data_IF_024953714629
#
_entry.id   IF_024953714629
#
_cell.length_a   1.000
_cell.length_b   1.000
_cell.length_c   1.000
_cell.angle_alpha   90.00
_cell.angle_beta   90.00
_cell.angle_gamma   90.00
#
_symmetry.space_group_name_H-M   'P 1'
#
loop_
_entity.id
_entity.type
_entity.pdbx_description
1 polymer ?
#
# COMPACT_ATOMS: atom_id res chain seq x y z
N UNK A 1 22.81 -4.07 -3.38
CA UNK A 1 21.47 -3.48 -3.44
C UNK A 1 20.72 -4.99 -3.78
N UNK A 2 19.58 -5.55 -3.41
CA UNK A 2 19.12 -6.43 -3.49
C UNK A 2 17.63 -6.17 -4.82
N UNK A 3 17.50 -7.13 -5.49
CA UNK A 3 16.03 -6.50 -6.06
C UNK A 3 15.03 -7.51 -5.63
N UNK A 4 13.85 -6.76 -5.64
CA UNK A 4 12.77 -7.56 -5.44
C UNK A 4 11.76 -7.98 -6.36
N UNK A 5 10.79 -8.72 -6.49
CA UNK A 5 9.83 -8.54 -7.77
C UNK A 5 8.88 -7.84 -7.39
N UNK A 6 8.42 -6.88 -8.18
CA UNK A 6 7.37 -6.40 -8.16
C UNK A 6 6.16 -7.51 -8.49
N UNK A 7 6.16 -8.82 -8.40
CA UNK A 7 5.11 -9.59 -8.68
C UNK A 7 3.56 -9.17 -9.70
N UNK A 8 4.72 -8.31 -11.12
CA UNK A 8 3.81 -8.17 -12.25
C UNK A 8 4.83 -8.37 -13.35
N UNK A 9 4.89 -9.35 -14.00
CA UNK A 9 6.02 -9.52 -15.24
C UNK A 9 6.21 -9.11 -16.51
N UNK A 10 5.61 -8.24 -16.99
CA UNK A 10 5.64 -6.76 -17.37
C UNK A 10 6.51 -5.89 -16.96
N UNK A 11 6.59 -5.45 -15.59
CA UNK A 11 7.22 -4.78 -14.82
C UNK A 11 8.33 -5.13 -14.68
N UNK A 12 8.41 -6.53 -13.83
CA UNK A 12 10.08 -6.92 -13.92
C UNK A 12 10.84 -7.20 -14.97
N UNK A 13 10.76 -7.17 -15.88
CA UNK A 13 11.12 -6.80 -16.97
C UNK A 13 11.27 -5.79 -17.43
N UNK A 14 10.88 -4.88 -16.77
CA UNK A 14 11.26 -3.25 -17.53
C UNK A 14 12.02 -2.83 -16.13
N UNK A 15 12.05 -3.30 -15.16
CA UNK A 15 13.12 -2.96 -13.96
C UNK A 15 14.23 -3.70 -13.94
N UNK A 16 14.19 -4.44 -14.66
CA UNK A 16 15.49 -5.61 -14.40
C UNK A 16 15.57 -6.48 -12.81
N UNK A 17 14.46 -7.54 -13.16
CA UNK A 17 14.06 -8.25 -11.78
C UNK A 17 13.55 -7.31 -10.80
N UNK A 18 12.84 -5.68 -10.87
CA UNK A 18 11.75 -5.35 -9.92
C UNK A 18 12.28 -3.99 -9.08
N UNK A 19 11.77 -3.72 -7.54
CA UNK A 19 12.47 -2.98 -7.07
C UNK A 19 13.38 -3.27 -6.79
N UNK A 20 14.45 -2.07 -6.22
CA UNK A 20 16.22 -1.94 -5.82
C UNK A 20 15.13 -1.91 -4.43
N UNK A 21 15.97 -2.55 -3.15
CA UNK A 21 15.82 -2.62 -1.72
C UNK A 21 16.91 -1.88 -1.22
N UNK A 22 16.75 -1.11 -0.03
CA UNK A 22 15.66 -0.34 0.01
C UNK A 22 15.27 0.37 -0.93
N UNK A 23 13.69 0.39 -1.10
CA UNK A 23 13.72 1.86 -1.73
C UNK A 23 12.09 2.41 -1.89
N UNK A 24 11.79 3.87 -2.18
CA UNK A 24 10.35 4.23 -2.18
C UNK A 24 10.04 4.55 -3.52
N UNK A 25 8.78 3.66 -3.92
CA UNK A 25 8.26 3.59 -5.22
C UNK A 25 7.06 4.71 -5.27
N UNK A 26 6.65 5.48 -6.14
CA UNK A 26 5.34 6.22 -6.30
C UNK A 26 4.75 5.94 -7.46
N UNK A 27 3.66 5.17 -7.33
CA UNK A 27 2.60 5.05 -8.84
C UNK A 27 2.21 5.86 -8.74
N UNK A 28 2.45 6.93 -9.65
CA UNK A 28 0.97 7.75 -10.41
C UNK A 28 0.43 7.52 -11.41
N UNK A 29 -0.91 8.22 -11.35
CA UNK A 29 -1.72 7.84 -12.56
C UNK A 29 -3.19 8.58 -12.23
N UNK A 30 -3.53 8.92 -13.70
CA UNK A 30 -5.51 8.95 -13.49
C UNK A 30 -5.93 8.08 -12.93
N UNK A 31 -7.27 8.08 -12.43
CA UNK A 31 -8.47 7.41 -12.25
C UNK A 31 -8.52 6.69 -13.17
N UNK A 32 -8.67 4.46 -12.55
CA UNK A 32 -8.87 3.72 -13.68
C UNK A 32 -7.36 3.23 -14.22
N UNK A 33 -6.37 4.00 -13.69
CA UNK A 33 -4.77 3.38 -14.42
C UNK A 33 -4.74 2.25 -13.80
N UNK A 34 -5.46 1.35 -12.61
CA UNK A 34 -4.93 0.01 -11.86
C UNK A 34 -3.86 0.59 -11.15
N UNK A 35 -3.66 1.50 -10.29
CA UNK A 35 -2.68 1.75 -9.24
C UNK A 35 -2.84 1.36 -7.75
N UNK A 36 -3.99 0.85 -7.81
CA UNK A 36 -4.43 0.52 -6.68
C UNK A 36 -4.47 -1.41 -7.28
N UNK A 37 -5.01 -1.80 -8.11
CA UNK A 37 -4.54 -3.43 -8.44
C UNK A 37 -3.11 -3.52 -8.43
N UNK A 38 -1.83 -2.41 -8.91
CA UNK A 38 -0.63 -2.89 -8.93
C UNK A 38 0.18 -3.30 -7.74
N UNK A 39 -0.64 -1.91 -7.16
CA UNK A 39 -0.22 -2.14 -5.40
C UNK A 39 -0.56 -3.35 -4.84
N UNK A 40 -1.77 -3.54 -4.87
CA UNK A 40 -2.09 -4.35 -4.30
C UNK A 40 -1.40 -6.37 -5.02
N UNK A 41 -0.89 -6.23 -6.20
CA UNK A 41 -0.66 -7.48 -6.49
C UNK A 41 0.82 -7.74 -6.06
N UNK A 42 1.35 -6.42 -6.35
CA UNK A 42 3.37 -6.51 -5.55
C UNK A 42 2.76 -6.84 -3.92
N UNK A 43 2.12 -6.55 -3.41
CA UNK A 43 1.96 -6.82 -1.88
C UNK A 43 1.24 -8.18 -1.88
N UNK A 44 0.73 -9.28 -2.64
CA UNK A 44 0.21 -10.15 -2.58
C UNK A 44 1.38 -11.32 -3.00
N UNK A 45 2.05 -10.66 -4.04
CA UNK A 45 3.33 -11.48 -4.64
C UNK A 45 4.43 -11.63 -3.32
N UNK A 46 4.35 -10.66 -3.02
CA UNK A 46 5.56 -10.57 -1.49
C UNK A 46 5.19 -11.70 -0.55
N UNK A 47 3.69 -11.21 -0.30
CA UNK A 47 2.95 -12.53 1.18
C UNK A 47 3.28 -13.47 0.48
N UNK A 48 3.08 -13.97 -0.73
CA UNK A 48 3.32 -15.40 -1.39
C UNK A 48 4.75 -15.93 -1.28
N UNK A 49 5.71 -14.93 -0.92
CA UNK A 49 7.16 -15.50 -0.83
C UNK A 49 7.53 -15.54 0.25
N UNK A 50 6.51 -15.01 1.32
CA UNK A 50 6.88 -15.19 3.11
C UNK A 50 7.53 -13.58 3.50
N UNK A 51 7.29 -12.47 2.69
CA UNK A 51 7.42 -11.66 3.27
C UNK A 51 6.21 -11.36 4.19
N UNK A 52 6.25 -10.11 5.26
CA UNK A 52 4.81 -9.54 5.98
C UNK A 52 4.65 -8.20 5.51
N UNK A 53 3.85 -7.69 4.93
CA UNK A 53 3.28 -6.84 3.93
C UNK A 53 2.00 -6.19 5.07
N UNK A 54 2.11 -4.36 4.30
CA UNK A 54 0.91 -4.05 4.99
C UNK A 54 0.82 -2.80 4.16
N UNK A 55 -0.61 -2.91 4.09
CA UNK A 55 -1.50 -2.11 3.20
C UNK A 55 -2.44 -1.17 3.71
N UNK A 56 -1.67 0.35 3.88
CA UNK A 56 -3.16 1.25 4.53
C UNK A 56 -3.72 1.82 3.72
N UNK A 57 -5.00 1.69 3.76
CA UNK A 57 -5.87 2.10 3.03
C UNK A 57 -6.67 3.62 3.28
N UNK A 58 -6.49 4.30 2.65
CA UNK A 58 -7.39 5.81 2.67
C UNK A 58 -8.60 6.45 2.03
N UNK A 59 -9.06 5.44 0.99
CA UNK A 59 -10.39 5.42 0.55
C UNK A 59 -11.41 4.73 1.35
N UNK A 60 -12.82 5.22 1.56
CA UNK A 60 -13.73 4.83 2.67
C UNK A 60 -14.56 3.33 1.69
N UNK A 61 -13.77 3.07 0.95
CA UNK A 61 -14.13 1.60 0.28
C UNK A 61 -13.93 0.53 1.53
N UNK A 62 -15.04 -0.49 2.04
CA UNK A 62 -15.17 -1.46 2.93
C UNK A 62 -14.02 -2.63 2.33
N UNK A 63 -13.20 -2.99 3.40
CA UNK A 63 -12.72 -4.17 2.82
C UNK A 63 -12.76 -5.20 2.34
N UNK A 64 -14.03 -5.16 2.25
CA UNK A 64 -14.93 -6.57 1.77
C UNK A 64 -15.35 -6.14 -0.03
N UNK A 65 -15.68 -4.76 -0.35
CA UNK A 65 -15.94 -4.03 -1.37
C UNK A 65 -13.98 -4.59 -2.19
N UNK A 66 -13.01 -4.09 -1.71
CA UNK A 66 -11.90 -4.32 -2.25
C UNK A 66 -11.23 -6.02 -2.44
N UNK A 67 -11.60 -6.71 -1.17
CA UNK A 67 -11.53 -8.11 -1.69
C UNK A 67 -12.23 -8.77 -2.60
N UNK A 68 -13.96 -8.46 -2.87
CA UNK A 68 -14.71 -8.48 -3.71
C UNK A 68 -14.32 -8.06 -5.31
N UNK A 69 -13.47 -7.05 -5.35
CA UNK A 69 -12.96 -6.31 -6.91
C UNK A 69 -11.94 -7.72 -6.89
N UNK A 70 -10.75 -7.69 -5.76
CA UNK A 70 -9.69 -8.51 -5.98
C UNK A 70 -9.35 -9.92 -6.24
N UNK A 71 -11.03 -10.29 -5.92
CA UNK A 71 -11.13 -11.81 -5.86
C UNK A 71 -11.36 -12.77 -6.99
N UNK A 72 -11.45 -11.45 -8.29
CA UNK A 72 -11.30 -11.54 -9.49
C UNK A 72 -9.84 -11.64 -10.48
N UNK A 73 -8.79 -11.34 -9.81
CA UNK A 73 -7.37 -11.75 -10.22
C UNK A 73 -6.85 -12.98 -9.61
N UNK A 74 -6.01 -13.70 -10.63
CA UNK A 74 -5.24 -14.83 -10.49
C UNK A 74 -4.39 -15.01 -9.15
N UNK A 75 -4.22 -13.57 -9.14
CA UNK A 75 -2.55 -13.06 -7.74
C UNK A 75 -3.62 -13.49 -6.16
N UNK A 76 -5.00 -12.98 -6.37
CA UNK A 76 -5.89 -13.24 -5.33
C UNK A 76 -5.70 -14.59 -4.34
N UNK A 77 -5.26 -14.01 -2.95
CA UNK A 77 -5.38 -15.49 -1.94
C UNK A 77 -5.66 -15.42 -0.63
N UNK A 78 -7.00 -15.51 -0.38
CA UNK A 78 -7.79 -14.92 1.26
C UNK A 78 -6.94 -15.65 2.40
N UNK A 79 -5.53 -17.05 1.86
CA UNK A 79 -4.97 -17.15 3.10
C UNK A 79 -4.26 -16.40 3.42
N UNK A 80 -3.96 -15.40 2.65
CA UNK A 80 -2.46 -14.60 3.42
C UNK A 80 -2.91 -13.57 4.09
N UNK A 81 -4.36 -13.08 4.00
CA UNK A 81 -5.24 -12.12 5.64
C UNK A 81 -5.33 -12.85 6.63
N UNK A 82 -5.72 -14.50 6.38
CA UNK A 82 -5.83 -14.94 7.71
C UNK A 82 -4.81 -15.23 8.42
N UNK A 83 -3.47 -15.80 7.51
CA UNK A 83 -2.13 -15.93 8.01
C UNK A 83 -1.10 -14.92 8.27
N UNK A 84 -1.89 -13.55 8.64
CA UNK A 84 -1.40 -12.58 8.45
C UNK A 84 0.35 -11.73 7.82
N UNK A 85 0.04 -12.93 6.81
CA UNK A 85 1.28 -12.25 5.88
C UNK A 85 0.79 -10.67 5.16
N UNK A 86 -0.64 -10.42 5.15
CA UNK A 86 -0.91 -9.30 4.09
C UNK A 86 -1.75 -8.93 5.11
N UNK A 87 -1.80 -7.68 6.00
CA UNK A 87 -2.60 -7.13 7.06
C UNK A 87 -2.78 -5.61 6.28
N UNK A 88 -4.17 -5.44 6.16
CA UNK A 88 -4.82 -4.26 5.69
C UNK A 88 -5.40 -3.72 7.11
N UNK A 89 -5.08 -1.82 6.96
CA UNK A 89 -5.46 -0.98 7.67
C UNK A 89 -6.26 -0.09 7.03
N UNK A 90 -7.46 0.22 7.53
CA UNK A 90 -8.48 1.43 7.18
C UNK A 90 -8.09 2.42 8.10
N UNK A 91 -7.74 4.01 7.08
CA UNK A 91 -6.94 5.20 7.88
C UNK A 91 -8.60 6.25 7.50
N UNK A 92 -9.46 5.44 7.06
CA UNK A 92 -10.56 6.18 6.63
C UNK A 92 -11.60 7.02 7.71
N UNK A 93 -11.52 6.13 8.35
CA UNK A 93 -12.25 6.51 10.05
C UNK A 93 -11.24 7.48 10.59
N UNK A 94 -9.80 7.41 10.58
CA UNK A 94 -9.07 8.19 11.38
C UNK A 94 -8.84 9.94 10.69
N UNK A 95 -9.00 9.57 9.48
CA UNK A 95 -8.88 10.48 8.60
C UNK A 95 -10.02 11.96 9.04
N UNK A 96 -11.72 10.98 9.07
CA UNK A 96 -12.77 11.98 9.35
C UNK A 96 -12.96 12.47 10.62
N UNK A 97 -11.89 11.81 12.05
CA UNK A 97 -11.94 12.35 13.56
C UNK A 97 -11.03 13.50 12.68
N UNK A 98 -10.34 14.19 11.83
CA UNK A 98 -9.75 15.88 11.79
C UNK A 98 -8.43 15.59 13.00
N UNK A 99 -7.83 14.69 13.22
CA UNK A 99 -6.09 14.85 13.78
C UNK A 99 -5.24 14.48 12.94
N UNK A 100 -4.11 15.36 12.36
CA UNK A 100 -3.46 15.55 11.43
C UNK A 100 -2.31 14.75 11.79
N UNK A 101 -2.07 14.75 12.98
CA UNK A 101 -0.28 14.00 13.63
C UNK A 101 -0.61 12.26 14.18
N UNK A 102 -2.24 12.04 13.77
CA UNK A 102 -3.08 10.95 14.22
C UNK A 102 -2.05 9.87 13.01
N UNK A 103 -2.22 10.10 11.70
CA UNK A 103 -2.18 9.02 10.71
C UNK A 103 -0.78 8.86 10.56
N UNK A 104 -0.04 9.38 10.69
CA UNK A 104 1.73 9.24 10.63
C UNK A 104 2.12 8.63 11.52
N UNK A 105 1.60 8.81 12.98
CA UNK A 105 1.91 7.96 14.03
C UNK A 105 0.96 6.84 14.19
N UNK A 106 -0.12 6.77 13.40
CA UNK A 106 -0.80 5.35 13.34
C UNK A 106 -0.04 4.46 12.93
N UNK A 107 0.74 4.71 11.32
CA UNK A 107 1.04 4.37 10.46
C UNK A 107 2.90 3.09 10.97
N UNK A 108 3.49 4.56 11.92
CA UNK A 108 4.93 4.59 12.64
C UNK A 108 4.34 3.56 13.43
N UNK A 109 3.66 3.69 14.71
CA UNK A 109 2.99 2.18 15.29
C UNK A 109 2.88 1.08 15.18
N UNK A 110 2.04 1.00 13.65
CA UNK A 110 1.90 -0.67 12.89
C UNK A 110 3.46 -0.59 12.40
N UNK A 111 4.13 0.26 12.05
CA UNK A 111 5.23 -0.41 11.44
C UNK A 111 6.67 -0.98 12.33
N UNK A 112 5.93 -0.13 13.63
CA UNK A 112 7.17 -0.39 14.74
C UNK A 112 6.88 -1.87 15.17
N UNK A 113 5.49 -2.05 15.40
CA UNK A 113 4.71 -3.00 16.02
C UNK A 113 5.21 -4.55 15.15
N UNK A 114 5.29 -4.62 13.43
CA UNK A 114 4.90 -5.94 13.14
C UNK A 114 5.96 -5.53 12.35
N UNK A 115 6.81 -5.05 11.89
CA UNK A 115 8.15 -5.06 11.30
C UNK A 115 8.16 -5.35 9.83
N UNK A 116 7.32 -4.67 9.01
CA UNK A 116 6.86 -5.27 7.84
C UNK A 116 7.98 -5.21 6.98
N UNK A 117 8.56 -5.82 5.92
CA UNK A 117 9.09 -6.14 4.53
C UNK A 117 8.19 -5.22 3.86
N UNK A 118 7.34 -4.91 3.33
CA UNK A 118 6.50 -4.07 2.48
C UNK A 118 5.35 -2.96 2.77
N UNK A 119 5.36 -1.89 2.56
CA UNK A 119 3.80 -1.62 3.01
C UNK A 119 3.54 -0.64 1.33
N UNK A 120 2.50 -0.48 1.29
CA UNK A 120 1.87 0.53 0.11
C UNK A 120 0.95 1.16 1.07
N UNK A 121 0.75 1.93 0.91
CA UNK A 121 -0.15 3.42 1.42
C UNK A 121 -0.82 3.68 0.07
N UNK A 122 -2.68 3.94 0.09
CA UNK A 122 -2.77 4.05 -1.39
C UNK A 122 -4.37 4.98 -0.52
N UNK A 123 -4.70 6.21 -1.52
CA UNK A 123 -3.60 7.13 -2.26
C UNK A 123 -2.82 7.60 -0.90
N UNK A 124 -1.77 8.01 -1.73
CA UNK A 124 -0.94 8.92 -0.67
C UNK A 124 -0.99 10.02 -1.03
N UNK A 125 -2.30 10.35 -1.64
CA UNK A 125 -2.54 12.14 -1.14
C UNK A 125 -3.24 12.47 -0.22
N UNK A 126 -3.98 11.14 0.53
CA UNK A 126 -4.26 11.49 1.97
C UNK A 126 -3.48 12.43 2.67
N UNK A 127 -2.00 12.21 2.68
CA UNK A 127 -1.33 12.37 3.57
C UNK A 127 -1.10 13.93 3.22
N UNK A 128 -1.67 14.64 2.85
CA UNK A 128 -1.85 15.61 2.26
C UNK A 128 -3.20 16.73 2.76
N UNK A 129 -3.99 16.25 3.27
CA UNK A 129 -5.39 16.08 3.71
C UNK A 129 -5.37 16.75 4.99
N UNK A 130 -4.15 16.59 5.87
CA UNK A 130 -3.97 17.08 7.10
C UNK A 130 -2.85 17.97 7.09
N UNK A 131 -2.30 18.42 6.08
CA UNK A 131 -1.43 19.44 5.69
C UNK A 131 -1.78 21.00 5.96
N UNK A 132 -1.19 22.14 6.31
CA UNK A 132 -1.97 23.29 6.07
C UNK A 132 -1.26 23.71 4.42
N UNK A 133 -2.26 24.85 3.96
CA UNK A 133 -1.49 25.45 2.69
C UNK A 133 -0.22 25.61 2.84
N UNK A 134 0.24 26.04 3.67
CA UNK A 134 1.36 26.81 3.55
C UNK A 134 2.73 25.45 3.48
N UNK A 135 2.21 24.26 4.49
CA UNK A 135 3.00 22.99 4.18
C UNK A 135 2.41 22.18 3.33
N UNK A 136 1.79 22.16 2.31
CA UNK A 136 1.56 21.95 1.40
C UNK A 136 2.42 22.37 0.45
N UNK A 137 2.73 23.94 0.00
CA UNK A 137 3.72 24.33 -0.78
C UNK A 137 4.56 23.81 -0.49
N UNK A 138 5.57 23.25 0.11
CA UNK A 138 6.84 22.84 0.64
C UNK A 138 7.02 21.86 -0.57
N UNK A 139 5.71 20.61 -0.56
CA UNK A 139 5.92 19.51 -1.55
C UNK A 139 5.21 19.32 -3.07
N UNK A 140 5.22 20.57 -3.84
CA UNK A 140 5.06 21.42 -5.08
C UNK A 140 6.35 22.47 -5.22
#
# INVERSE_FOLDING_TARGET
>A
MKQVPTGIPGMDRILDKGFTRPSTVLIAGTAGTGKTTFAIQSLFAAAKNGETCLYFSAISEPIAMLSGYMANFSFYDQSLYEDENLIYFDLSHEIMKNKTYDLIDIIDENVEAIHPDRIAIDPITTMDLPLSDSERRQFY
#
